data_IF_033840667988
#
_entry.id   IF_033840667988
#
_cell.length_a   1.000
_cell.length_b   1.000
_cell.length_c   1.000
_cell.angle_alpha   90.00
_cell.angle_beta   90.00
_cell.angle_gamma   90.00
#
_symmetry.space_group_name_H-M   'P 1'
#
loop_
_entity.id
_entity.type
_entity.pdbx_description
1 polymer ?
#
# COMPACT_ATOMS: atom_id res chain seq x y z
N UNK A 1 -34.39 1.77 -2.79
CA UNK A 1 -35.06 2.88 -4.00
C UNK A 1 -35.72 2.55 -4.93
N UNK A 2 -37.05 1.51 -4.65
CA UNK A 2 -37.96 0.94 -5.50
C UNK A 2 -39.40 1.77 -6.35
N UNK A 3 -39.05 3.48 -5.71
CA UNK A 3 -39.68 4.58 -6.47
C UNK A 3 -38.68 4.95 -7.61
N UNK A 4 -37.61 4.63 -7.71
CA UNK A 4 -36.42 4.90 -9.03
C UNK A 4 -36.66 4.63 -10.29
N UNK A 5 -36.94 2.69 -9.89
CA UNK A 5 -37.72 1.74 -11.05
C UNK A 5 -39.12 2.35 -11.64
N UNK A 6 -40.05 3.10 -11.14
CA UNK A 6 -40.63 3.92 -11.73
C UNK A 6 -40.90 5.37 -12.27
N UNK A 7 -39.88 5.63 -12.28
CA UNK A 7 -39.18 7.23 -12.60
C UNK A 7 -38.01 7.37 -13.28
N UNK A 8 -37.14 5.90 -13.92
CA UNK A 8 -35.98 6.00 -14.35
C UNK A 8 -35.94 6.22 -16.16
N UNK A 9 -36.93 6.02 -16.65
CA UNK A 9 -37.19 6.57 -17.51
C UNK A 9 -37.43 8.29 -17.89
N UNK A 10 -37.56 8.82 -16.85
CA UNK A 10 -37.65 10.23 -16.69
C UNK A 10 -36.25 11.24 -16.64
N UNK A 11 -35.43 9.71 -16.78
CA UNK A 11 -33.61 10.53 -16.70
C UNK A 11 -32.88 9.81 -17.30
N UNK A 12 -33.90 9.16 -18.88
CA UNK A 12 -32.56 8.49 -19.70
C UNK A 12 -32.33 9.32 -21.01
N UNK A 13 -32.97 10.88 -21.14
CA UNK A 13 -32.54 11.82 -21.82
C UNK A 13 -31.95 13.06 -21.39
N UNK A 14 -31.56 12.70 -20.14
CA UNK A 14 -31.15 13.99 -19.48
C UNK A 14 -29.79 14.44 -19.67
N UNK A 15 -28.56 14.81 -19.64
CA UNK A 15 -27.71 15.72 -20.69
C UNK A 15 -26.94 16.04 -18.92
N UNK A 16 -27.52 16.55 -18.01
CA UNK A 16 -27.32 16.72 -16.83
C UNK A 16 -28.40 16.24 -15.51
N UNK A 17 -27.89 15.63 -14.62
CA UNK A 17 -28.59 15.46 -13.89
C UNK A 17 -28.16 15.80 -12.20
N UNK A 18 -28.42 16.69 -11.54
CA UNK A 18 -27.50 17.19 -10.44
C UNK A 18 -28.27 16.76 -8.98
N UNK A 19 -26.74 15.93 -8.59
CA UNK A 19 -27.77 15.21 -7.05
C UNK A 19 -27.30 16.30 -5.94
N UNK A 20 -28.09 16.49 -5.34
CA UNK A 20 -28.26 17.43 -4.52
C UNK A 20 -28.35 16.57 -2.50
N UNK A 21 -27.90 15.28 -2.09
CA UNK A 21 -28.25 14.53 -1.34
C UNK A 21 -27.57 14.93 -0.14
N UNK A 22 -27.99 14.65 1.33
CA UNK A 22 -27.66 14.83 2.85
C UNK A 22 -26.43 14.33 2.52
N UNK A 23 -25.41 15.10 3.40
CA UNK A 23 -24.12 15.05 3.63
C UNK A 23 -23.56 14.16 4.52
N UNK A 24 -24.94 12.97 5.12
CA UNK A 24 -24.55 11.96 6.16
C UNK A 24 -24.49 10.54 5.16
N UNK A 25 -24.25 9.67 5.93
CA UNK A 25 -24.25 8.54 5.46
C UNK A 25 -25.61 7.48 4.41
N UNK A 26 -26.51 7.91 4.85
CA UNK A 26 -27.79 7.41 4.46
C UNK A 26 -27.68 8.28 3.17
N UNK A 27 -26.98 9.77 2.96
CA UNK A 27 -26.94 10.33 1.73
C UNK A 27 -25.72 10.03 0.93
N UNK A 28 -24.91 9.47 1.51
CA UNK A 28 -23.68 9.01 0.39
C UNK A 28 -24.10 7.64 -0.18
N UNK A 29 -24.63 6.71 0.63
CA UNK A 29 -25.50 5.49 0.37
C UNK A 29 -26.47 5.89 -1.23
N UNK A 30 -26.71 6.74 -0.55
CA UNK A 30 -28.18 7.11 -1.89
C UNK A 30 -27.36 7.68 -3.15
N UNK A 31 -26.39 8.41 -3.20
CA UNK A 31 -25.56 9.48 -3.91
C UNK A 31 -24.88 8.14 -4.73
N UNK A 32 -24.12 6.77 -4.33
CA UNK A 32 -23.50 6.01 -4.88
C UNK A 32 -24.44 5.30 -5.66
N UNK A 33 -25.94 4.75 -5.00
CA UNK A 33 -26.66 3.94 -5.64
C UNK A 33 -27.62 4.85 -6.74
N UNK A 34 -27.74 6.50 -6.78
CA UNK A 34 -27.81 6.82 -8.17
C UNK A 34 -26.57 7.04 -9.59
N UNK A 35 -25.68 7.51 -8.77
CA UNK A 35 -24.69 7.36 -9.60
C UNK A 35 -24.52 6.07 -10.56
N UNK A 36 -24.42 4.95 -9.90
CA UNK A 36 -24.36 3.44 -10.02
C UNK A 36 -25.57 3.21 -11.30
N UNK A 37 -26.89 3.75 -10.98
CA UNK A 37 -27.88 3.43 -11.88
C UNK A 37 -28.48 4.55 -12.89
N UNK A 38 -27.53 5.96 -12.57
CA UNK A 38 -27.67 7.22 -13.82
C UNK A 38 -26.96 7.27 -14.58
N UNK A 39 -25.70 6.75 -14.17
CA UNK A 39 -24.28 6.91 -15.16
C UNK A 39 -23.60 7.82 -14.63
N UNK A 40 -22.16 7.78 -14.21
CA UNK A 40 -21.20 9.07 -13.94
C UNK A 40 -21.36 10.17 -14.87
N UNK A 41 -21.26 9.92 -15.72
CA UNK A 41 -21.42 10.90 -17.43
C UNK A 41 -22.49 11.87 -17.06
N UNK A 42 -23.67 11.87 -16.93
CA UNK A 42 -24.63 12.75 -16.43
C UNK A 42 -24.53 13.30 -14.93
N UNK A 43 -24.22 12.36 -13.87
CA UNK A 43 -24.13 13.01 -12.70
C UNK A 43 -23.35 14.15 -11.80
N UNK A 44 -24.28 15.08 -11.64
CA UNK A 44 -23.21 16.56 -11.23
C UNK A 44 -23.71 16.50 -9.37
N UNK A 45 -23.00 16.77 -8.46
CA UNK A 45 -22.44 16.62 -7.32
C UNK A 45 -22.62 18.43 -7.03
N UNK A 46 -23.66 18.51 -6.07
CA UNK A 46 -24.11 19.68 -5.77
C UNK A 46 -23.96 19.42 -4.02
N UNK A 47 -22.88 20.21 -3.21
CA UNK A 47 -22.41 20.02 -1.52
C UNK A 47 -22.64 21.30 -0.97
N UNK A 48 -23.24 21.19 0.45
CA UNK A 48 -23.74 22.23 1.02
C UNK A 48 -22.55 22.91 2.10
N UNK A 49 -21.36 22.70 2.15
CA UNK A 49 -20.48 23.16 2.54
C UNK A 49 -20.78 22.17 4.32
N UNK A 50 -21.14 23.57 4.96
CA UNK A 50 -21.25 23.02 6.47
C UNK A 50 -22.58 23.02 6.74
N UNK A 51 -23.57 23.24 6.15
CA UNK A 51 -24.75 22.15 6.19
C UNK A 51 -24.69 20.94 5.76
N UNK A 52 -25.83 20.32 6.16
CA UNK A 52 -26.57 19.00 6.14
C UNK A 52 -27.06 18.84 4.73
N UNK A 53 -27.81 19.36 4.51
CA UNK A 53 -28.88 19.33 3.42
C UNK A 53 -28.81 20.83 2.48
N UNK A 54 -29.62 21.00 2.04
CA UNK A 54 -30.20 22.15 1.08
C UNK A 54 -31.54 23.32 1.51
N UNK A 55 -32.38 22.45 2.55
CA UNK A 55 -33.01 23.15 3.01
C UNK A 55 -31.84 23.97 4.52
N UNK A 56 -31.46 23.07 5.03
CA UNK A 56 -30.62 24.03 6.02
C UNK A 56 -29.35 24.87 5.10
N UNK A 57 -28.98 24.84 4.43
CA UNK A 57 -27.95 25.38 3.01
C UNK A 57 -29.31 27.05 2.78
N UNK A 58 -30.37 26.66 2.43
CA UNK A 58 -31.67 27.55 2.05
C UNK A 58 -31.79 28.31 3.33
N UNK A 59 -31.93 27.95 4.46
CA UNK A 59 -32.68 28.77 5.28
C UNK A 59 -30.78 29.59 6.11
N UNK A 60 -30.01 29.02 6.22
CA UNK A 60 -29.19 29.66 6.77
C UNK A 60 -28.81 30.87 5.46
N UNK A 61 -28.50 30.53 4.29
CA UNK A 61 -27.65 31.92 3.49
C UNK A 61 -28.70 32.33 2.12
N UNK A 62 -30.23 31.88 2.18
CA UNK A 62 -31.09 32.40 1.39
C UNK A 62 -31.22 31.56 -0.18
N UNK A 63 -32.04 32.23 -0.41
CA UNK A 63 -32.68 31.39 -2.22
C UNK A 63 -31.17 31.54 -3.24
N UNK A 64 -31.20 32.61 -3.21
CA UNK A 64 -29.77 33.19 -4.40
C UNK A 64 -29.38 31.98 -4.27
N UNK A 65 -28.63 32.41 -3.47
CA UNK A 65 -27.40 31.33 -2.83
C UNK A 65 -27.46 29.98 -2.94
N UNK A 66 -28.01 29.40 -3.07
CA UNK A 66 -29.05 27.88 -2.69
C UNK A 66 -29.13 27.86 -4.52
N UNK A 67 -29.36 28.67 -5.14
CA UNK A 67 -29.05 28.36 -6.76
C UNK A 67 -28.02 28.53 -7.17
N UNK A 68 -27.25 29.87 -7.23
CA UNK A 68 -25.98 29.57 -7.16
C UNK A 68 -25.21 28.31 -6.87
N UNK A 69 -25.61 28.10 -5.60
CA UNK A 69 -24.48 26.74 -5.09
C UNK A 69 -25.36 25.41 -6.12
N UNK A 70 -26.14 25.13 -6.73
CA UNK A 70 -26.49 24.00 -7.48
C UNK A 70 -26.34 24.56 -8.82
N UNK A 71 -26.32 25.60 -9.66
CA UNK A 71 -25.49 26.01 -10.68
C UNK A 71 -24.13 25.22 -10.80
N UNK A 72 -23.16 25.86 -9.28
CA UNK A 72 -22.12 25.32 -9.35
C UNK A 72 -21.79 24.23 -9.27
N UNK A 73 -22.75 22.94 -9.10
CA UNK A 73 -22.54 21.62 -9.36
C UNK A 73 -21.52 21.38 -9.89
N UNK A 74 -20.42 20.20 -9.46
CA UNK A 74 -19.50 19.49 -10.16
C UNK A 74 -20.23 18.42 -10.58
N UNK A 75 -19.24 18.02 -12.16
CA UNK A 75 -19.18 16.24 -11.98
C UNK A 75 -19.05 15.31 -11.68
N UNK A 76 -19.48 13.92 -11.49
CA UNK A 76 -18.67 12.98 -11.13
C UNK A 76 -17.28 12.54 -10.67
N UNK A 77 -16.22 12.63 -10.09
CA UNK A 77 -14.67 12.82 -10.68
C UNK A 77 -15.35 11.14 -10.88
N UNK A 78 -14.10 10.83 -11.99
CA UNK A 78 -14.19 9.44 -12.96
C UNK A 78 -13.14 8.84 -12.15
N UNK A 79 -13.93 7.52 -11.82
CA UNK A 79 -12.83 6.25 -10.95
C UNK A 79 -11.80 6.22 -11.57
N UNK A 80 -10.59 6.29 -11.04
CA UNK A 80 -9.73 6.00 -11.16
C UNK A 80 -8.89 6.76 -12.21
N UNK A 81 -9.65 8.09 -12.30
CA UNK A 81 -8.86 9.11 -12.87
C UNK A 81 -8.25 10.63 -12.09
N UNK A 82 -7.40 10.52 -12.39
CA UNK A 82 -6.64 12.02 -11.56
C UNK A 82 -6.37 12.62 -12.55
N UNK A 83 -7.18 14.35 -12.05
CA UNK A 83 -7.09 15.66 -12.79
C UNK A 83 -6.12 16.44 -12.06
N UNK A 84 -5.27 17.58 -12.78
CA UNK A 84 -4.70 18.38 -12.79
C UNK A 84 -4.89 18.75 -10.88
N UNK A 85 -5.90 19.76 -10.91
CA UNK A 85 -6.41 19.82 -9.89
C UNK A 85 -5.97 19.16 -8.46
N UNK A 86 -6.49 17.60 -8.68
CA UNK A 86 -6.46 16.78 -7.78
C UNK A 86 -5.09 16.99 -7.14
N UNK A 87 -4.31 17.14 -7.66
CA UNK A 87 -3.05 16.67 -7.73
C UNK A 87 -2.30 18.28 -7.57
N UNK A 88 -2.65 19.38 -7.76
CA UNK A 88 -2.30 20.58 -7.90
C UNK A 88 -1.48 20.85 -6.67
N UNK A 89 -1.81 20.58 -5.30
CA UNK A 89 -0.89 20.65 -4.29
C UNK A 89 0.11 20.02 -4.41
N UNK A 90 0.35 18.89 -4.54
CA UNK A 90 1.66 17.91 -4.81
C UNK A 90 2.48 18.82 -5.88
N UNK A 91 1.74 18.86 -7.04
CA UNK A 91 2.67 19.42 -8.10
C UNK A 91 3.36 20.02 -7.85
N UNK A 92 2.81 21.62 -7.07
CA UNK A 92 3.41 22.84 -6.15
C UNK A 92 4.42 22.32 -5.11
N UNK A 93 3.99 21.71 -4.23
CA UNK A 93 5.20 21.26 -3.34
C UNK A 93 6.28 20.78 -3.90
N UNK A 94 6.29 19.86 -5.05
CA UNK A 94 7.13 19.54 -6.04
C UNK A 94 8.13 20.41 -5.79
N UNK A 95 7.50 21.32 -7.27
CA UNK A 95 8.03 22.54 -7.97
C UNK A 95 8.79 23.42 -6.79
N UNK A 96 8.41 23.49 -5.56
CA UNK A 96 8.94 23.93 -4.62
C UNK A 96 10.15 23.72 -3.82
N UNK A 97 10.02 22.28 -3.68
CA UNK A 97 10.81 21.37 -2.72
C UNK A 97 11.72 20.46 -3.25
N UNK A 98 11.55 19.95 -4.34
CA UNK A 98 11.87 19.34 -5.63
C UNK A 98 11.54 17.96 -4.66
N UNK A 99 12.08 16.59 -5.61
CA UNK A 99 11.33 15.43 -4.83
C UNK A 99 11.94 15.01 -3.38
N UNK A 100 10.75 14.51 -3.05
CA UNK A 100 11.32 14.06 -1.56
C UNK A 100 11.91 12.61 -1.24
N UNK A 101 13.10 12.84 -0.69
CA UNK A 101 13.48 11.43 -0.74
C UNK A 101 12.92 9.83 -0.16
N UNK A 102 12.78 9.17 -0.54
CA UNK A 102 12.27 8.11 0.24
C UNK A 102 12.92 7.77 1.25
N UNK A 103 12.57 6.46 1.89
CA UNK A 103 13.33 5.70 3.06
C UNK A 103 14.77 5.55 2.20
N UNK A 104 15.25 5.89 3.53
CA UNK A 104 16.69 5.31 3.24
C UNK A 104 17.01 4.39 4.37
N UNK A 105 18.23 3.70 4.38
CA UNK A 105 19.03 2.45 4.81
C UNK A 105 20.36 2.93 6.14
N UNK A 106 20.49 4.18 6.05
CA UNK A 106 21.64 5.17 6.64
C UNK A 106 23.40 4.43 6.13
N UNK A 107 23.14 4.25 4.82
CA UNK A 107 24.33 3.63 3.82
C UNK A 107 24.96 4.99 3.06
N UNK A 108 24.93 6.06 3.10
CA UNK A 108 25.11 7.71 2.83
C UNK A 108 25.67 7.17 1.10
N UNK A 109 26.92 6.45 0.61
CA UNK A 109 26.73 6.14 -0.63
C UNK A 109 26.18 5.48 -1.64
N UNK A 110 24.92 4.80 -0.77
CA UNK A 110 23.82 4.16 -1.12
C UNK A 110 22.82 5.31 -1.36
N UNK A 111 22.22 5.26 -0.16
CA UNK A 111 21.31 6.33 -0.01
C UNK A 111 21.30 7.91 -0.77
N UNK A 112 22.31 7.91 -1.66
CA UNK A 112 22.74 8.79 -2.66
C UNK A 112 21.98 8.92 -4.24
N UNK A 113 21.61 7.70 -3.79
CA UNK A 113 21.61 6.82 -5.51
C UNK A 113 20.39 6.04 -5.04
N UNK A 114 19.78 5.65 -4.45
CA UNK A 114 18.59 4.85 -4.21
C UNK A 114 18.03 5.25 -3.07
N UNK A 115 16.88 5.72 -3.19
CA UNK A 115 15.65 5.21 -1.81
C UNK A 115 14.25 4.86 -2.08
N UNK A 116 13.25 4.20 -1.26
CA UNK A 116 12.58 3.32 -1.44
C UNK A 116 10.70 4.11 -0.43
N UNK A 117 10.00 3.53 -1.63
CA UNK A 117 8.56 4.12 -1.26
C UNK A 117 7.91 3.21 -0.94
N UNK A 118 7.26 3.02 -0.04
CA UNK A 118 5.88 2.14 0.38
C UNK A 118 5.07 1.68 -1.18
N UNK A 119 4.99 0.54 -1.08
CA UNK A 119 3.99 0.01 -2.81
C UNK A 119 5.30 -0.25 -4.05
N UNK A 120 6.52 -0.12 -3.69
CA UNK A 120 7.12 -0.67 -4.18
C UNK A 120 7.60 -2.30 -4.60
N UNK A 121 7.78 -2.45 -5.03
CA UNK A 121 8.44 -3.92 -5.63
C UNK A 121 9.75 -3.64 -6.10
N UNK A 122 10.64 -4.50 -5.32
CA UNK A 122 12.03 -4.19 -5.56
C UNK A 122 12.80 -5.66 -5.84
N UNK A 123 13.22 -5.68 -7.27
CA UNK A 123 14.22 -6.58 -7.42
C UNK A 123 15.79 -6.59 -6.80
N UNK A 124 16.46 -7.02 -6.52
CA UNK A 124 17.83 -7.58 -6.14
C UNK A 124 18.41 -8.96 -6.88
N UNK A 125 18.87 -8.97 -7.87
CA UNK A 125 19.80 -9.15 -8.52
C UNK A 125 21.02 -9.22 -8.95
N UNK A 126 22.35 -10.52 -9.27
CA UNK A 126 23.47 -10.49 -9.38
C UNK A 126 23.48 -12.27 -9.27
N UNK A 127 25.06 -12.27 -9.66
CA UNK A 127 25.71 -13.28 -9.98
C UNK A 127 26.10 -14.46 -8.45
N UNK A 128 26.04 -16.02 -8.48
CA UNK A 128 25.87 -16.27 -7.16
C UNK A 128 27.09 -15.94 -5.78
N UNK A 129 27.07 -15.74 -4.66
CA UNK A 129 27.89 -15.56 -3.68
C UNK A 129 28.47 -13.91 -3.68
N UNK A 130 27.45 -12.83 -4.48
CA UNK A 130 28.20 -11.66 -4.59
C UNK A 130 27.16 -10.94 -3.52
N UNK A 131 27.09 -11.75 -2.58
CA UNK A 131 26.38 -10.78 -1.26
C UNK A 131 25.15 -10.53 -1.05
N UNK A 132 24.01 -10.77 -2.00
CA UNK A 132 22.83 -10.28 -2.63
C UNK A 132 22.02 -10.18 -0.94
N UNK A 133 21.73 -11.66 -0.56
CA UNK A 133 20.97 -11.79 0.68
C UNK A 133 21.62 -11.08 1.86
N UNK A 134 22.36 -11.17 1.99
CA UNK A 134 23.53 -9.82 2.74
C UNK A 134 23.41 -8.21 2.72
N UNK A 135 23.00 -7.93 1.54
CA UNK A 135 22.96 -6.40 1.06
C UNK A 135 21.49 -6.26 1.75
N UNK A 136 20.07 -7.24 1.53
CA UNK A 136 19.34 -7.36 1.86
C UNK A 136 18.86 -7.12 3.53
N UNK A 137 19.74 -8.20 4.09
CA UNK A 137 19.71 -8.14 5.21
C UNK A 137 19.96 -6.71 5.88
N UNK A 138 21.04 -5.88 5.09
CA UNK A 138 21.51 -5.18 5.42
C UNK A 138 20.51 -3.66 5.61
N UNK A 139 19.61 -3.85 4.36
CA UNK A 139 18.35 -2.97 3.76
C UNK A 139 17.78 -3.11 5.17
N UNK A 140 16.94 -4.15 5.19
CA UNK A 140 16.33 -4.34 6.17
C UNK A 140 16.16 -3.92 7.55
N UNK A 141 17.76 -3.99 8.05
CA UNK A 141 17.91 -3.30 9.66
C UNK A 141 18.21 -2.03 9.34
N UNK A 142 18.52 -1.76 8.22
CA UNK A 142 18.72 -0.24 7.73
C UNK A 142 17.29 0.79 7.68
N UNK A 143 16.25 0.13 7.24
CA UNK A 143 14.84 0.75 7.73
C UNK A 143 14.22 0.42 8.83
N UNK A 144 14.61 -0.71 9.74
CA UNK A 144 14.40 -0.80 11.02
C UNK A 144 14.96 0.01 12.19
N UNK A 145 15.91 0.13 12.35
CA UNK A 145 16.89 1.09 12.55
C UNK A 145 16.50 2.81 12.25
N UNK A 146 15.98 3.18 11.35
CA UNK A 146 15.57 4.28 10.74
C UNK A 146 14.33 4.76 10.84
N UNK A 147 13.30 4.02 10.62
CA UNK A 147 11.60 3.67 10.56
C UNK A 147 10.90 2.83 11.23
N UNK A 148 11.55 2.25 12.03
CA UNK A 148 10.83 0.84 12.71
C UNK A 148 10.15 0.19 12.05
N UNK A 149 10.65 0.08 10.76
CA UNK A 149 10.04 -1.29 9.85
C UNK A 149 10.02 -2.81 10.33
N UNK A 150 9.12 -3.39 10.44
CA UNK A 150 9.35 -4.48 10.61
C UNK A 150 9.18 -5.27 9.34
N UNK A 151 9.80 -6.59 9.43
CA UNK A 151 10.28 -7.13 8.26
C UNK A 151 9.65 -9.10 8.38
N UNK A 152 9.08 -9.56 7.67
CA UNK A 152 8.93 -10.85 7.19
C UNK A 152 10.03 -11.29 5.85
N UNK A 153 10.21 -12.77 6.50
CA UNK A 153 11.59 -13.38 5.42
C UNK A 153 10.82 -14.23 4.83
N UNK A 154 10.09 -14.62 3.95
CA UNK A 154 10.01 -16.12 3.30
C UNK A 154 11.37 -16.50 2.75
N UNK A 155 12.35 -17.37 3.40
CA UNK A 155 13.17 -18.31 2.64
C UNK A 155 14.00 -19.48 3.44
N UNK A 156 13.20 -20.14 1.93
CA UNK A 156 13.27 -21.31 1.74
C UNK A 156 14.92 -22.22 2.22
N UNK A 157 16.18 -21.19 1.61
CA UNK A 157 17.72 -21.84 1.84
C UNK A 157 17.84 -21.12 2.85
N UNK A 158 17.19 -20.13 3.49
CA UNK A 158 18.10 -20.32 4.90
C UNK A 158 17.96 -21.03 6.02
N UNK A 159 18.32 -22.45 6.07
CA UNK A 159 17.78 -23.41 7.19
C UNK A 159 19.15 -24.18 7.31
N UNK A 160 19.55 -24.24 8.45
CA UNK A 160 18.46 -23.69 9.89
C UNK A 160 17.92 -22.20 10.13
N UNK A 161 16.71 -22.10 9.99
CA UNK A 161 16.24 -20.21 10.28
C UNK A 161 17.60 -19.44 11.59
N UNK A 162 17.70 -20.31 12.22
CA UNK A 162 18.59 -19.70 13.69
C UNK A 162 19.74 -18.73 13.34
N UNK A 163 20.46 -19.46 11.84
CA UNK A 163 21.41 -18.78 11.20
C UNK A 163 20.92 -17.54 10.62
N UNK A 164 20.07 -17.63 10.37
CA UNK A 164 19.56 -16.01 9.65
C UNK A 164 18.95 -15.41 10.44
N UNK A 165 18.61 -15.66 11.75
CA UNK A 165 17.94 -14.79 12.77
C UNK A 165 19.63 -14.07 13.83
N UNK A 166 20.33 -15.13 13.90
CA UNK A 166 21.72 -14.78 13.76
C UNK A 166 22.24 -13.38 13.14
N UNK A 167 22.53 -13.71 12.15
CA UNK A 167 22.25 -12.43 11.13
C UNK A 167 22.09 -11.18 11.52
N UNK A 168 20.70 -11.46 11.40
CA UNK A 168 20.17 -10.17 11.80
C UNK A 168 20.36 -9.95 13.01
N UNK A 169 20.55 -10.47 14.35
CA UNK A 169 20.80 -10.15 15.64
C UNK A 169 22.67 -9.49 14.84
N UNK A 170 23.45 -9.92 14.54
CA UNK A 170 24.41 -9.44 14.43
C UNK A 170 24.72 -8.23 13.56
N UNK A 171 23.75 -7.71 13.04
CA UNK A 171 23.59 -6.32 12.04
C UNK A 171 22.83 -5.57 13.06
N UNK A 172 22.30 -5.86 14.14
CA UNK A 172 21.47 -5.16 15.04
C UNK A 172 22.01 -4.66 15.66
N UNK A 173 22.81 -5.71 16.56
CA UNK A 173 24.02 -5.19 17.39
C UNK A 173 25.40 -4.78 17.14
N UNK A 174 25.29 -4.36 15.77
CA UNK A 174 26.66 -3.93 15.30
C UNK A 174 27.81 -4.33 15.82
N UNK A 175 28.27 -5.74 15.66
CA UNK A 175 29.03 -6.75 15.99
C UNK A 175 28.57 -8.33 15.95
N UNK A 176 29.97 -8.54 16.83
CA UNK A 176 30.00 -10.22 17.42
C UNK A 176 29.84 -10.31 18.68
N UNK A 177 28.25 -10.83 18.74
CA UNK A 177 28.00 -11.03 20.31
C UNK A 177 28.88 -12.52 20.73
N UNK A 178 29.65 -12.14 21.81
CA UNK A 178 29.87 -13.41 22.36
C UNK A 178 29.06 -14.95 23.60
N UNK A 179 29.65 -15.70 23.91
CA UNK A 179 28.92 -16.66 24.72
C UNK A 179 28.96 -15.78 26.21
N UNK A 180 29.46 -14.69 26.38
CA UNK A 180 29.77 -14.05 27.94
C UNK A 180 28.66 -13.12 27.66
N UNK A 181 28.20 -12.76 26.84
CA UNK A 181 27.21 -11.46 26.29
C UNK A 181 25.54 -12.49 26.59
N UNK A 182 25.44 -13.74 27.05
CA UNK A 182 24.32 -14.75 26.25
C UNK A 182 23.91 -14.08 28.12
N UNK A 183 22.24 -13.73 27.78
CA UNK A 183 21.34 -13.92 28.85
C UNK A 183 21.62 -12.07 30.13
N UNK A 184 22.86 -11.68 29.71
CA UNK A 184 22.79 -9.65 29.95
C UNK A 184 22.23 -8.95 29.43
N UNK A 185 21.70 -7.63 30.08
CA UNK A 185 20.69 -6.80 29.55
C UNK A 185 21.05 -6.55 28.01
N UNK A 186 21.47 -6.17 27.41
CA UNK A 186 22.14 -6.09 26.40
C UNK A 186 22.12 -7.21 25.23
N UNK A 187 22.20 -8.39 25.44
CA UNK A 187 21.77 -9.61 25.00
C UNK A 187 19.97 -9.66 24.66
N UNK A 188 19.57 -9.39 26.01
CA UNK A 188 18.03 -9.80 25.99
C UNK A 188 17.20 -8.12 24.90
N UNK A 189 18.34 -6.91 24.97
CA UNK A 189 17.06 -6.16 24.32
C UNK A 189 17.30 -6.32 22.59
N UNK A 190 18.02 -6.87 22.43
CA UNK A 190 18.81 -7.25 21.32
C UNK A 190 18.25 -8.46 21.00
N UNK A 191 17.65 -9.24 21.36
CA UNK A 191 16.99 -10.52 21.45
C UNK A 191 15.20 -9.69 21.29
N UNK A 192 14.73 -9.21 22.03
CA UNK A 192 13.41 -9.03 22.10
C UNK A 192 13.06 -7.78 21.04
N UNK A 193 14.46 -6.66 20.70
CA UNK A 193 13.86 -6.24 19.52
C UNK A 193 14.26 -7.20 18.05
N UNK A 194 14.77 -8.19 17.94
CA UNK A 194 14.65 -9.13 16.65
C UNK A 194 13.50 -9.55 16.68
N UNK A 195 12.90 -9.75 18.09
CA UNK A 195 11.47 -10.89 18.01
C UNK A 195 10.28 -10.38 17.61
N UNK A 196 10.46 -8.72 18.13
CA UNK A 196 9.20 -7.91 18.00
C UNK A 196 9.25 -7.30 15.98
N UNK A 197 10.46 -7.40 15.26
CA UNK A 197 11.01 -6.74 14.05
C UNK A 197 11.10 -7.82 12.86
N UNK A 198 11.44 -9.12 13.20
CA UNK A 198 11.95 -10.00 12.04
C UNK A 198 10.95 -11.53 12.40
N UNK A 199 10.57 -11.29 11.37
CA UNK A 199 9.61 -12.73 11.75
C UNK A 199 10.03 -13.59 10.12
N UNK A 200 10.34 -14.82 10.58
CA UNK A 200 10.64 -16.25 9.42
C UNK A 200 9.37 -16.79 9.29
N UNK A 201 8.70 -16.56 7.85
CA UNK A 201 7.77 -17.71 7.66
C UNK A 201 8.64 -18.86 7.27
N UNK A 202 8.16 -19.72 7.91
CA UNK A 202 8.84 -21.47 7.78
C UNK A 202 7.44 -22.23 7.44
N UNK A 203 7.43 -22.67 6.15
CA UNK A 203 6.61 -24.09 5.82
C UNK A 203 7.31 -25.04 4.93
N UNK A 204 6.15 -25.86 4.78
CA UNK A 204 7.00 -27.39 4.18
C UNK A 204 6.94 -27.29 3.34
N UNK A 205 6.03 -26.50 2.33
CA UNK A 205 5.83 -25.80 1.25
C UNK A 205 5.95 -24.72 0.94
N UNK A 206 6.66 -24.00 0.33
CA UNK A 206 6.83 -22.52 -0.12
C UNK A 206 6.05 -22.46 -1.85
N UNK A 207 4.69 -21.90 -1.76
CA UNK A 207 4.34 -21.26 -2.73
C UNK A 207 3.75 -19.70 -3.29
N UNK A 208 3.88 -19.02 -4.10
CA UNK A 208 3.89 -17.78 -4.19
C UNK A 208 2.17 -17.01 -2.92
N UNK A 209 1.22 -18.15 -3.34
CA UNK A 209 0.38 -17.86 -3.56
C UNK A 209 0.15 -17.83 -1.06
N UNK A 210 0.68 -18.91 -1.15
CA UNK A 210 1.27 -19.18 0.21
C UNK A 210 1.99 -18.07 1.28
N UNK A 211 2.67 -17.39 0.44
CA UNK A 211 3.74 -16.57 1.30
C UNK A 211 2.87 -15.63 1.30
N UNK A 212 2.06 -15.19 -0.02
CA UNK A 212 1.46 -14.05 0.37
C UNK A 212 0.44 -13.53 1.07
N UNK A 213 -0.43 -14.26 0.95
CA UNK A 213 -1.21 -15.00 2.38
C UNK A 213 -0.62 -14.91 3.67
N UNK A 214 0.44 -15.49 4.15
CA UNK A 214 0.98 -15.10 5.14
C UNK A 214 1.66 -13.99 5.87
N UNK A 215 2.37 -13.14 4.55
CA UNK A 215 2.68 -12.23 4.37
C UNK A 215 1.19 -10.88 4.92
N UNK A 216 0.09 -10.96 4.17
CA UNK A 216 -0.95 -10.28 4.07
C UNK A 216 -1.45 -10.37 5.83
N UNK A 217 -1.78 -11.88 6.26
CA UNK A 217 -1.46 -12.11 7.67
C UNK A 217 -0.73 -10.76 8.69
N UNK A 218 0.46 -11.07 8.54
CA UNK A 218 1.78 -10.68 9.11
C UNK A 218 1.39 -8.77 8.89
N UNK A 219 1.04 -8.35 7.89
CA UNK A 219 0.99 -6.53 7.67
C UNK A 219 -0.19 -6.78 8.81
N UNK A 220 -1.26 -7.27 8.88
CA UNK A 220 -2.48 -7.30 9.97
C UNK A 220 -2.24 -7.08 11.12
N UNK A 221 -1.55 -8.46 11.41
CA UNK A 221 -1.22 -8.74 13.52
C UNK A 221 -0.10 -8.33 13.67
N UNK A 222 0.87 -8.18 12.64
CA UNK A 222 2.67 -7.53 12.94
C UNK A 222 2.53 -6.27 13.05
N UNK A 223 2.45 -5.75 11.68
CA UNK A 223 2.48 -4.54 11.31
C UNK A 223 3.33 -4.48 10.58
N UNK A 224 4.22 -5.32 9.43
CA UNK A 224 5.05 -5.75 8.13
C UNK A 224 5.24 -4.76 7.59
N UNK A 225 6.35 -3.98 7.08
CA UNK A 225 6.24 -3.05 6.08
C UNK A 225 7.11 -3.34 4.93
N UNK A 226 7.86 -4.88 5.54
CA UNK A 226 8.97 -5.32 4.28
C UNK A 226 8.42 -7.19 4.40
N UNK A 227 8.59 -7.31 2.84
CA UNK A 227 8.20 -8.93 2.65
C UNK A 227 9.48 -9.20 1.72
N UNK A 228 10.31 -10.12 2.69
CA UNK A 228 11.61 -10.41 1.94
C UNK A 228 11.34 -11.73 1.17
N UNK A 229 11.33 -11.86 -0.27
CA UNK A 229 11.25 -13.70 -1.10
C UNK A 229 13.27 -14.05 -1.23
N UNK A 230 13.61 -14.93 -0.97
CA UNK A 230 14.85 -15.15 -0.91
C UNK A 230 15.14 -16.78 -1.14
N UNK A 231 15.18 -17.34 -1.91
CA UNK A 231 15.24 -16.65 -3.40
C UNK A 231 14.12 -16.88 -4.26
N UNK A 232 13.14 -16.27 -4.73
CA UNK A 232 12.59 -16.12 -5.66
C UNK A 232 12.16 -17.54 -6.40
N UNK A 233 12.93 -18.27 -6.75
CA UNK A 233 13.27 -19.56 -8.01
C UNK A 233 12.79 -20.75 -7.04
N UNK A 234 12.82 -20.59 -5.44
CA UNK A 234 12.08 -21.35 -5.05
C UNK A 234 10.99 -21.33 -4.51
N UNK A 235 10.03 -20.44 -4.72
CA UNK A 235 9.28 -19.67 -4.16
C UNK A 235 8.28 -20.09 -5.68
N UNK A 236 7.48 -21.05 -5.93
CA UNK A 236 7.26 -21.67 -7.39
C UNK A 236 5.52 -22.50 -7.00
N UNK A 237 4.79 -21.84 -7.34
CA UNK A 237 3.69 -23.14 -8.04
C UNK A 237 4.24 -24.16 -8.73
N UNK A 238 3.55 -25.43 -8.14
CA UNK A 238 3.72 -26.28 -8.79
C UNK A 238 3.22 -27.03 -10.11
N UNK A 239 2.54 -26.41 -10.88
CA UNK A 239 1.60 -26.28 -12.18
C UNK A 239 2.36 -25.42 -12.83
N UNK A 240 3.63 -24.88 -12.94
CA UNK A 240 4.46 -23.92 -14.34
C UNK A 240 4.65 -25.22 -15.18
N UNK A 241 4.03 -25.81 -16.20
CA UNK A 241 4.70 -25.98 -17.32
C UNK A 241 6.01 -25.32 -18.62
N UNK A 242 7.03 -26.38 -18.07
CA UNK A 242 8.32 -25.76 -18.74
C UNK A 242 7.97 -25.16 -20.21
N UNK A 243 6.81 -25.08 -20.57
CA UNK A 243 6.71 -24.38 -22.17
C UNK A 243 6.36 -22.82 -22.37
N UNK A 244 6.22 -22.32 -21.09
CA UNK A 244 5.96 -20.95 -20.55
C UNK A 244 6.23 -20.24 -19.42
N UNK A 245 7.65 -20.10 -19.40
CA UNK A 245 8.13 -19.65 -18.50
C UNK A 245 8.16 -17.94 -18.17
N UNK A 246 7.87 -17.52 -19.31
CA UNK A 246 8.16 -16.17 -19.21
C UNK A 246 6.66 -15.52 -18.91
N UNK A 247 5.64 -16.45 -19.49
CA UNK A 247 4.18 -15.94 -18.60
C UNK A 247 4.20 -16.14 -17.64
N UNK A 248 4.12 -17.20 -16.90
CA UNK A 248 4.44 -17.61 -16.16
C UNK A 248 5.33 -16.54 -15.11
N UNK A 249 6.59 -16.26 -14.85
CA UNK A 249 7.37 -14.97 -14.25
C UNK A 249 6.86 -13.48 -14.46
N UNK A 250 5.96 -13.29 -15.81
CA UNK A 250 5.11 -11.68 -15.60
C UNK A 250 3.91 -12.21 -14.61
N UNK A 251 3.11 -13.25 -14.84
CA UNK A 251 2.01 -13.49 -13.36
C UNK A 251 2.60 -13.32 -12.37
N UNK A 252 3.87 -13.98 -11.95
CA UNK A 252 4.28 -13.93 -10.63
C UNK A 252 5.02 -12.83 -10.07
N UNK A 253 5.20 -11.71 -10.86
CA UNK A 253 5.94 -10.66 -10.69
C UNK A 253 4.99 -9.58 -10.38
N UNK A 254 3.36 -9.47 -11.30
CA UNK A 254 2.04 -8.74 -10.77
C UNK A 254 1.56 -9.51 -9.82
N UNK A 255 1.61 -10.50 -9.17
CA UNK A 255 1.16 -10.65 -8.37
C UNK A 255 1.64 -10.01 -6.88
N UNK A 256 3.16 -10.35 -7.24
CA UNK A 256 3.44 -9.65 -6.11
C UNK A 256 3.81 -7.86 -6.12
N UNK A 257 3.44 -7.36 -7.35
CA UNK A 257 3.30 -5.83 -7.19
C UNK A 257 1.96 -5.76 -7.13
N UNK A 258 1.16 -6.24 -7.06
CA UNK A 258 -0.62 -6.08 -6.41
C UNK A 258 -0.40 -6.40 -4.91
N UNK A 259 -0.10 -7.38 -4.46
CA UNK A 259 0.43 -7.53 -3.02
C UNK A 259 1.26 -5.95 -2.27
N UNK A 260 2.44 -5.70 -2.80
CA UNK A 260 3.28 -4.39 -2.30
C UNK A 260 2.31 -2.76 -2.27
N UNK A 261 1.49 -2.81 -3.04
CA UNK A 261 0.36 -1.82 -3.10
C UNK A 261 -0.55 -1.81 -2.25
#
# INVERSE_FOLDING_TARGET
LDYLDNCIDYFEDKEKVILAVDSDAAGQALQTELIRRLGSEVCYLATFDDCKDANEYLLKYGKEKLAERISRSKPVPLENVTTFRDIEDEVTDFVRNGFKPGFQIGLQNFDDIFSTYTGQFITVTGIPSSGKSDFVDQMVVGYNANYGWKTAFASPENVPTYLHAHKLMRKTWQGMPSKHDIGGDRWNQIADHCNTNYFHIDMERYTLESVLKKGAELVKRKGIKCLVIDPFNKVRDVDCKTEDVNRYTMEYLTKIEIFAK
#
